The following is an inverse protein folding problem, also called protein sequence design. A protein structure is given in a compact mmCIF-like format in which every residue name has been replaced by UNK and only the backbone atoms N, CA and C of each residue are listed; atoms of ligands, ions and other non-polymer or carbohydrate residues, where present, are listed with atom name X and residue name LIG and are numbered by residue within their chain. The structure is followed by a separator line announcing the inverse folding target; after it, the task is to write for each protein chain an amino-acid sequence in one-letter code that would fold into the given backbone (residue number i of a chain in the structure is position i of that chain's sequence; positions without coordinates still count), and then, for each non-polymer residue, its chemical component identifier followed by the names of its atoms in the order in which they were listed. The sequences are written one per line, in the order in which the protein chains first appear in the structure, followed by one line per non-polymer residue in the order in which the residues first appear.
data_IF_549254027004
#
_entry.id   IF_549254027004
#
_cell.length_a   1.000
_cell.length_b   1.000
_cell.length_c   1.000
_cell.angle_alpha   90.00
_cell.angle_beta   90.00
_cell.angle_gamma   90.00
#
_symmetry.space_group_name_H-M   'P 1'
#
loop_
_entity.id
_entity.type
_entity.pdbx_description
1 polymer ?
#
# COMPACT_ATOMS: atom_id res chain seq x y z
N UNK A 1 29.33 18.30 3.35
CA UNK A 1 28.21 19.43 2.51
C UNK A 1 26.70 19.92 3.10
N UNK A 2 26.80 20.71 3.51
CA UNK A 2 25.34 21.58 3.86
C UNK A 2 24.14 20.65 3.27
N UNK A 3 23.57 19.99 3.76
CA UNK A 3 22.20 20.10 3.15
C UNK A 3 21.53 21.45 3.76
N UNK A 4 21.54 22.23 2.47
CA UNK A 4 20.56 23.38 2.30
C UNK A 4 18.74 22.95 2.15
N UNK A 5 18.25 22.77 3.46
CA UNK A 5 17.05 22.93 3.41
C UNK A 5 16.24 23.71 2.28
N UNK A 6 15.75 23.42 1.33
CA UNK A 6 15.03 23.99 -0.11
C UNK A 6 14.23 24.55 0.67
N UNK A 7 13.47 25.84 0.98
CA UNK A 7 12.45 26.24 1.15
C UNK A 7 11.85 26.61 -0.11
N UNK A 8 10.83 25.25 -0.11
CA UNK A 8 9.65 25.35 -1.10
C UNK A 8 8.93 27.15 -1.50
N UNK A 9 9.39 27.47 -2.47
CA UNK A 9 8.91 29.06 -2.96
C UNK A 9 7.53 29.25 -2.62
N UNK A 10 7.20 29.95 -2.03
CA UNK A 10 4.95 30.41 -1.39
C UNK A 10 5.07 30.52 -2.78
N UNK A 11 5.17 30.20 -3.89
CA UNK A 11 4.35 29.99 -5.07
C UNK A 11 4.59 28.69 -5.36
N UNK A 12 5.57 28.23 -5.51
CA UNK A 12 6.03 26.49 -5.57
C UNK A 12 4.71 25.90 -4.78
N UNK A 13 4.99 26.06 -3.51
CA UNK A 13 3.85 25.13 -2.43
C UNK A 13 2.29 25.95 -2.27
N UNK A 14 2.07 26.86 -3.24
CA UNK A 14 0.70 27.67 -3.82
C UNK A 14 0.08 26.50 -4.93
N UNK A 15 0.64 26.44 -6.01
CA UNK A 15 0.71 25.50 -7.05
C UNK A 15 0.49 24.28 -6.61
N UNK A 16 1.58 23.52 -5.65
CA UNK A 16 1.30 22.55 -5.05
C UNK A 16 0.21 22.06 -3.84
N UNK A 17 -0.33 22.81 -3.66
CA UNK A 17 -1.67 22.95 -2.85
C UNK A 17 -2.81 22.86 -3.53
N UNK A 18 -2.80 24.13 -4.92
CA UNK A 18 -3.64 23.73 -5.87
C UNK A 18 -3.76 22.20 -6.54
N UNK A 19 -2.61 21.99 -6.96
CA UNK A 19 -2.65 20.34 -7.49
C UNK A 19 -3.42 19.25 -6.35
N UNK A 20 -3.06 19.67 -5.09
CA UNK A 20 -3.38 19.03 -4.27
C UNK A 20 -4.74 18.95 -4.00
N UNK A 21 -5.44 19.96 -4.27
CA UNK A 21 -6.38 20.21 -4.26
C UNK A 21 -7.80 19.68 -5.48
N UNK A 22 -6.90 18.70 -6.68
CA UNK A 22 -7.86 18.03 -7.28
C UNK A 22 -7.58 16.46 -7.12
N UNK A 23 -6.81 16.08 -6.26
CA UNK A 23 -6.38 14.63 -5.33
C UNK A 23 -7.62 14.39 -4.37
N UNK A 24 -8.51 13.33 -4.42
CA UNK A 24 -8.67 12.79 -3.34
C UNK A 24 -8.47 12.32 -1.94
N UNK A 25 -7.98 11.91 -1.24
CA UNK A 25 -6.91 11.59 -0.06
C UNK A 25 -7.69 10.78 0.65
N UNK A 26 -7.20 9.64 0.84
CA UNK A 26 -7.57 8.31 1.29
C UNK A 26 -6.34 7.97 2.20
N UNK A 27 -7.09 7.08 3.28
CA UNK A 27 -6.26 6.31 4.18
C UNK A 27 -5.02 5.38 3.58
N UNK A 28 -5.01 5.19 2.15
CA UNK A 28 -4.13 4.26 1.61
C UNK A 28 -2.80 5.21 1.26
N UNK A 29 -3.30 6.83 1.11
CA UNK A 29 -2.29 7.66 0.92
C UNK A 29 -1.16 8.03 1.86
N UNK A 30 -1.91 8.17 3.09
CA UNK A 30 -1.54 8.26 4.59
C UNK A 30 -0.68 6.95 4.75
N UNK A 31 -1.01 5.81 4.62
CA UNK A 31 0.11 4.70 4.55
C UNK A 31 1.27 4.77 3.80
N UNK A 32 1.26 5.12 2.75
CA UNK A 32 2.33 5.92 1.72
C UNK A 32 2.98 6.54 1.90
N UNK A 33 1.94 7.94 2.69
CA UNK A 33 2.92 9.15 3.00
C UNK A 33 3.86 8.60 3.93
N UNK A 34 3.87 7.70 5.28
CA UNK A 34 4.19 7.09 6.79
C UNK A 34 5.76 6.40 6.06
N UNK A 35 5.60 5.10 4.99
CA UNK A 35 6.42 4.54 4.33
C UNK A 35 7.61 5.12 4.18
N UNK A 36 7.06 6.20 3.02
CA UNK A 36 7.83 7.40 1.58
C UNK A 36 8.84 7.87 2.98
N UNK A 37 8.13 8.65 3.79
CA UNK A 37 9.01 9.38 5.05
C UNK A 37 10.55 8.33 5.29
N UNK A 38 9.77 7.24 5.95
CA UNK A 38 10.87 6.25 6.83
C UNK A 38 12.05 5.94 5.81
N UNK A 39 11.52 5.38 4.67
CA UNK A 39 12.69 4.89 3.56
C UNK A 39 13.87 5.87 2.98
N UNK A 40 12.98 7.73 2.62
CA UNK A 40 13.68 8.40 2.18
C UNK A 40 14.77 8.67 3.44
N UNK A 41 14.52 8.78 4.91
CA UNK A 41 15.53 8.61 6.05
C UNK A 41 16.35 7.79 6.04
N UNK A 42 16.65 6.54 5.69
CA UNK A 42 17.17 5.72 5.00
C UNK A 42 18.12 5.63 3.94
N UNK A 43 17.40 6.58 3.39
CA UNK A 43 18.36 7.28 1.56
C UNK A 43 17.93 5.76 0.53
N UNK A 44 16.72 4.91 1.01
CA UNK A 44 16.56 3.83 -0.34
C UNK A 44 15.29 4.53 -1.20
N UNK A 45 15.32 4.00 -2.45
CA UNK A 45 14.13 4.54 -3.30
C UNK A 45 13.27 4.30 -2.80
N UNK A 46 12.73 5.63 -1.77
CA UNK A 46 11.24 5.45 -1.35
C UNK A 46 10.29 5.41 -1.65
N UNK A 47 10.10 5.99 -3.09
CA UNK A 47 8.50 5.52 -4.24
C UNK A 47 8.51 3.85 -4.26
N UNK A 48 9.89 3.19 -4.79
CA UNK A 48 9.31 1.48 -5.10
C UNK A 48 9.36 1.18 -3.80
N UNK A 49 10.40 1.12 -2.47
CA UNK A 49 9.90 0.52 -1.15
C UNK A 49 8.36 0.42 -0.54
N UNK A 50 7.90 1.73 -0.55
CA UNK A 50 6.30 1.78 -0.47
C UNK A 50 5.46 1.33 -0.75
N UNK A 51 5.63 1.29 -2.41
CA UNK A 51 4.89 0.17 -2.98
C UNK A 51 4.94 -0.92 -3.19
N UNK A 52 6.37 -1.49 -2.94
CA UNK A 52 6.33 -2.73 -2.87
C UNK A 52 5.64 -3.14 -1.32
N UNK A 53 5.89 -2.70 -0.74
CA UNK A 53 4.80 -3.25 0.99
C UNK A 53 3.59 -2.80 0.75
N UNK A 54 2.90 -1.62 0.04
CA UNK A 54 1.88 -1.85 0.01
C UNK A 54 0.92 -2.96 -0.87
N UNK A 55 2.24 -3.15 -2.17
CA UNK A 55 2.09 -4.37 -2.87
C UNK A 55 1.42 -5.63 -2.31
N UNK A 56 2.61 -6.01 -1.38
CA UNK A 56 2.62 -7.02 -0.41
C UNK A 56 1.47 -7.24 0.39
N UNK A 57 1.18 -6.01 1.00
CA UNK A 57 -0.14 -5.75 2.18
C UNK A 57 -1.39 -6.27 1.06
N UNK A 58 -1.48 -5.50 -0.21
CA UNK A 58 -2.65 -6.10 -1.07
C UNK A 58 -3.11 -7.61 -1.91
N UNK A 59 -1.24 -8.31 -1.63
CA UNK A 59 -1.52 -9.47 -2.39
C UNK A 59 -1.98 -10.26 -0.90
N UNK A 60 -1.64 -10.01 0.31
CA UNK A 60 -2.16 -10.90 1.01
C UNK A 60 -3.76 -10.99 1.51
N UNK A 61 -4.51 -9.63 1.32
CA UNK A 61 -5.38 -9.54 1.26
C UNK A 61 -6.27 -9.99 0.30
N UNK A 62 -6.10 -9.97 -0.91
CA UNK A 62 -6.66 -10.55 -2.07
C UNK A 62 -6.33 -12.39 -2.06
N UNK A 63 -5.18 -12.89 -1.29
CA UNK A 63 -5.59 -14.65 -0.98
C UNK A 63 -6.12 -15.41 0.09
N UNK A 64 -6.76 -14.08 1.28
CA UNK A 64 -7.66 -14.55 1.90
C UNK A 64 -9.23 -14.14 1.63
N UNK A 65 -9.30 -12.91 0.56
CA UNK A 65 -10.18 -12.82 -0.15
C UNK A 65 -10.52 -13.96 -0.90
N UNK A 66 -9.63 -14.23 -1.78
CA UNK A 66 -10.24 -15.65 -2.69
C UNK A 66 -10.56 -16.79 -1.92
N UNK A 67 -9.48 -17.18 -0.76
CA UNK A 67 -10.15 -18.33 0.53
C UNK A 67 -11.49 -17.95 0.57
N UNK A 68 -12.21 -16.75 0.75
CA UNK A 68 -13.22 -16.40 1.31
C UNK A 68 -14.72 -16.83 -0.20
N UNK A 69 -13.85 -16.16 -0.77
CA UNK A 69 -14.88 -16.68 -2.36
C UNK A 69 -15.33 -17.71 -2.78
N UNK A 70 -14.05 -19.06 -2.77
CA UNK A 70 -13.77 -20.11 -3.05
C UNK A 70 -15.20 -20.47 -1.58
N UNK A 71 -15.39 -20.51 -0.57
CA UNK A 71 -16.53 -20.83 0.38
C UNK A 71 -17.33 -20.12 -0.15
N UNK A 72 -17.50 -19.37 -0.30
CA UNK A 72 -19.18 -18.24 -0.71
C UNK A 72 -19.54 -18.92 -2.36
N UNK A 73 -18.63 -19.50 -3.06
CA UNK A 73 -19.24 -19.95 -4.54
C UNK A 73 -19.01 -20.65 -4.64
N UNK A 74 -19.18 -21.75 -3.50
CA UNK A 74 -19.30 -23.77 -3.82
C UNK A 74 -18.07 -24.34 -3.92
N UNK A 75 -17.11 -23.79 -3.40
CA UNK A 75 -15.84 -24.47 -3.56
C UNK A 75 -15.18 -24.89 -5.14
N UNK A 76 -15.39 -24.24 -5.89
CA UNK A 76 -14.72 -24.41 -7.45
C UNK A 76 -14.11 -23.23 -7.71
N UNK A 77 -14.03 -22.20 -6.92
CA UNK A 77 -13.58 -21.26 -7.63
C UNK A 77 -11.34 -21.40 -7.03
N UNK A 78 -10.88 -21.33 -7.52
CA UNK A 78 -9.34 -21.36 -6.89
C UNK A 78 -8.92 -22.77 -6.38
N UNK A 79 -10.07 -23.85 -6.58
CA UNK A 79 -9.93 -25.75 -6.74
C UNK A 79 -8.78 -26.04 -7.30
N UNK A 80 -8.09 -26.80 -6.82
CA UNK A 80 -6.95 -27.75 -7.51
C UNK A 80 -8.22 -28.39 -8.64
N UNK A 81 -9.42 -29.02 -8.45
CA UNK A 81 -9.99 -29.38 -9.34
C UNK A 81 -9.86 -29.32 -10.62
N UNK A 82 -10.72 -27.90 -11.05
CA UNK A 82 -10.06 -27.04 -11.98
C UNK A 82 -9.14 -26.12 -12.89
N UNK A 83 -7.61 -26.04 -11.37
CA UNK A 83 -6.78 -25.19 -11.82
C UNK A 83 -5.06 -26.08 -11.57
N UNK A 84 -4.04 -26.37 -12.19
CA UNK A 84 -3.27 -26.53 -11.99
C UNK A 84 -2.45 -25.66 -10.66
N UNK A 85 -1.27 -26.37 -9.87
CA UNK A 85 -0.78 -25.14 -8.61
C UNK A 85 -0.08 -24.04 -9.73
N UNK A 86 0.58 -24.32 -10.55
CA UNK A 86 1.28 -23.60 -11.63
C UNK A 86 0.42 -22.82 -11.99
N UNK A 87 -0.82 -22.66 -12.62
CA UNK A 87 -2.03 -21.46 -13.15
C UNK A 87 -2.26 -20.72 -12.01
N UNK A 88 -2.58 -21.57 -10.79
CA UNK A 88 -2.90 -20.51 -9.40
C UNK A 88 -2.07 -19.98 -9.51
N UNK A 89 -0.63 -20.57 -9.06
CA UNK A 89 0.65 -19.25 -8.52
C UNK A 89 0.83 -18.27 -9.74
N UNK A 90 0.54 -19.02 -10.94
CA UNK A 90 0.59 -17.09 -12.17
C UNK A 90 -0.26 -16.53 -12.36
N UNK A 91 -1.52 -16.79 -11.73
CA UNK A 91 -2.56 -15.95 -11.13
C UNK A 91 -1.89 -14.65 -10.38
N UNK A 92 -1.60 -15.66 -9.08
CA UNK A 92 -1.16 -14.52 -8.36
C UNK A 92 0.02 -13.64 -8.63
N UNK A 93 0.55 -14.13 -8.68
CA UNK A 93 2.33 -13.38 -9.85
C UNK A 93 1.83 -12.10 -10.50
N UNK A 94 0.80 -12.90 -11.40
CA UNK A 94 0.12 -11.66 -12.20
C UNK A 94 -0.67 -10.50 -11.84
N UNK A 95 -1.57 -11.33 -10.62
CA UNK A 95 -2.08 -10.03 -10.01
C UNK A 95 -1.61 -9.32 -9.38
N UNK A 96 -0.52 -9.74 -8.45
CA UNK A 96 1.05 -9.36 -7.82
C UNK A 96 1.27 -7.53 -8.70
N UNK A 97 1.47 -8.28 -9.85
CA UNK A 97 2.31 -7.32 -10.93
C UNK A 97 1.42 -6.22 -11.34
N UNK A 98 0.17 -6.50 -11.45
CA UNK A 98 -0.67 -5.61 -11.71
C UNK A 98 -1.25 -4.56 -10.83
N UNK A 99 -1.00 -5.09 -9.41
CA UNK A 99 -0.97 -4.37 -8.17
C UNK A 99 -0.29 -3.22 -8.17
N UNK A 100 1.15 -4.07 -8.01
CA UNK A 100 2.49 -3.04 -7.89
C UNK A 100 2.34 -1.56 -9.02
N UNK A 101 2.47 -2.60 -9.86
CA UNK A 101 2.01 -1.35 -11.53
C UNK A 101 0.90 -0.27 -11.27
N UNK A 102 -0.32 -0.45 -11.14
CA UNK A 102 -1.16 0.18 -10.04
C UNK A 102 -0.85 1.01 -9.39
N UNK A 103 -0.22 0.93 -8.35
CA UNK A 103 0.11 1.36 -7.13
C UNK A 103 1.17 3.04 -7.76
N UNK A 104 2.50 2.06 -8.44
CA UNK A 104 3.22 2.96 -9.13
C UNK A 104 3.11 4.16 -10.16
N UNK A 105 1.95 3.61 -10.78
CA UNK A 105 1.24 4.95 -11.04
C UNK A 105 0.42 5.73 -10.88
N UNK A 106 -0.16 5.02 -9.68
CA UNK A 106 -1.00 6.11 -8.82
C UNK A 106 0.28 7.19 -8.44
N UNK A 107 1.01 6.60 -7.69
CA UNK A 107 2.13 7.77 -6.46
C UNK A 107 3.56 7.89 -7.48
N UNK A 108 2.79 9.06 -8.46
CA UNK A 108 3.24 9.75 -9.59
C UNK A 108 4.25 10.98 -8.10
N UNK A 109 5.52 11.74 -8.87
CA UNK A 109 6.40 12.61 -7.72
C UNK A 109 5.72 13.33 -7.73
N UNK A 110 4.35 14.02 -8.89
CA UNK A 110 3.90 15.23 -8.45
C UNK A 110 2.75 15.19 -7.01
N UNK A 111 1.80 14.02 -7.44
CA UNK A 111 0.73 13.24 -6.16
C UNK A 111 1.68 12.81 -5.02
N UNK A 112 3.21 12.27 -5.13
CA UNK A 112 3.60 12.25 -3.73
C UNK A 112 3.88 13.43 -3.02
N UNK A 113 4.74 15.06 -3.85
CA UNK A 113 4.78 15.61 -3.00
C UNK A 113 3.64 16.27 -2.49
N UNK A 114 2.62 16.64 -3.27
CA UNK A 114 0.86 16.78 -2.58
C UNK A 114 0.69 15.92 -1.09
N UNK A 115 0.71 14.84 -1.21
CA UNK A 115 0.14 13.54 -0.64
C UNK A 115 1.46 13.97 1.30
N UNK A 116 2.90 14.29 0.63
CA UNK A 116 4.16 15.32 1.84
C UNK A 116 3.26 16.22 2.20
N UNK A 117 2.84 17.09 1.98
CA UNK A 117 2.72 18.39 2.27
C UNK A 117 0.90 18.42 2.90
N UNK A 118 0.16 17.76 2.59
CA UNK A 118 -0.67 17.14 2.83
C UNK A 118 -0.69 16.58 4.54
N UNK A 119 -0.28 15.74 4.60
CA UNK A 119 0.57 14.78 6.06
C UNK A 119 1.49 15.29 6.71
N UNK A 120 1.89 16.46 6.22
CA UNK A 120 3.06 16.88 7.07
C UNK A 120 2.47 17.40 8.22
N UNK A 121 2.76 17.09 10.09
CA UNK A 121 1.89 17.31 10.69
C UNK A 121 0.54 17.03 11.28
N UNK A 122 -0.48 15.78 10.59
CA UNK A 122 -1.20 15.07 10.70
C UNK A 122 -0.84 14.79 12.13
N UNK A 123 -2.49 14.51 13.15
CA UNK A 123 -2.33 14.21 13.91
C UNK A 123 -2.18 12.10 13.71
N UNK A 124 -2.55 12.06 13.20
CA UNK A 124 -2.61 10.34 12.50
C UNK A 124 -0.98 9.94 12.80
N UNK A 125 0.14 11.09 12.73
CA UNK A 125 1.34 10.64 12.76
C UNK A 125 1.85 10.53 14.52
N UNK A 126 0.88 11.08 15.31
CA UNK A 126 1.12 10.78 17.11
C UNK A 126 0.27 9.48 17.02
N UNK A 127 -0.65 9.29 16.63
CA UNK A 127 -1.79 8.13 16.59
C UNK A 127 -1.17 6.55 16.26
N UNK A 128 -0.53 6.51 14.88
CA UNK A 128 -0.21 5.23 14.33
C UNK A 128 1.67 5.36 14.21
N UNK A 129 1.97 4.26 14.87
CA UNK A 129 3.77 4.30 15.01
C UNK A 129 4.16 3.83 13.46
N UNK A 130 5.33 3.79 13.51
CA UNK A 130 5.90 3.63 12.02
C UNK A 130 5.96 2.33 12.04
N UNK A 131 6.60 1.72 12.70
CA UNK A 131 6.65 0.63 12.77
C UNK A 131 5.28 -0.48 12.62
N UNK A 132 4.06 -0.04 13.38
CA UNK A 132 3.02 -0.55 12.84
C UNK A 132 2.55 -0.77 11.43
N UNK A 133 2.90 0.30 10.95
CA UNK A 133 2.95 -0.12 9.15
C UNK A 133 3.82 -0.63 8.17
N UNK A 134 5.38 -0.90 9.25
CA UNK A 134 6.06 -2.40 8.47
C UNK A 134 5.63 -3.42 8.63
N UNK A 135 5.24 -3.75 10.19
CA UNK A 135 5.03 -4.79 10.72
C UNK A 135 3.22 -5.24 9.95
N UNK A 136 2.64 -4.23 9.28
CA UNK A 136 1.71 -4.92 8.05
C UNK A 136 1.41 -5.91 7.68
N UNK A 137 2.06 -6.30 6.85
CA UNK A 137 1.83 -7.68 6.02
C UNK A 137 1.54 -8.82 7.19
N UNK A 138 2.45 -9.06 8.67
CA UNK A 138 2.20 -10.03 9.11
C UNK A 138 1.15 -9.64 9.61
N UNK A 139 0.86 -8.69 10.69
CA UNK A 139 -0.60 -8.16 11.52
C UNK A 139 -1.79 -8.72 10.30
N UNK A 140 -1.71 -7.85 9.16
CA UNK A 140 -3.06 -8.67 7.90
C UNK A 140 -3.18 -10.00 7.56
N UNK A 141 -1.82 -10.57 8.05
CA UNK A 141 -1.86 -12.41 7.66
C UNK A 141 -2.34 -13.07 8.88
N UNK A 142 -1.70 -12.36 9.69
CA UNK A 142 -2.55 -13.16 11.46
C UNK A 142 -4.08 -12.79 11.32
N UNK A 143 -4.70 -11.74 11.07
CA UNK A 143 -6.07 -11.02 11.17
C UNK A 143 -6.75 -12.37 9.98
N UNK A 144 -6.16 -12.50 9.26
CA UNK A 144 -6.57 -13.24 7.76
C UNK A 144 -6.90 -14.88 8.51
N UNK A 145 -5.47 -15.81 8.72
CA UNK A 145 -6.04 -16.89 9.48
C UNK A 145 -7.01 -16.42 10.66
N UNK A 146 -6.91 -15.72 11.58
CA UNK A 146 -8.04 -15.59 12.41
C UNK A 146 -9.38 -15.64 11.94
N UNK A 147 -9.60 -15.05 11.07
CA UNK A 147 -11.15 -14.72 10.17
C UNK A 147 -11.22 -16.35 9.35
N UNK A 148 -10.23 -16.98 8.72
CA UNK A 148 -10.20 -18.22 8.10
C UNK A 148 -10.66 -19.49 9.52
N UNK A 149 -9.91 -19.06 10.76
CA UNK A 149 -10.90 -20.12 11.52
C UNK A 149 -11.69 -20.15 12.42
N UNK A 150 -11.96 -18.35 12.06
CA UNK A 150 -13.69 -18.11 12.44
C UNK A 150 -14.56 -18.59 11.41
N UNK A 151 -14.78 -18.59 10.28
CA UNK A 151 -15.36 -18.96 9.00
C UNK A 151 -15.65 -20.75 9.12
N UNK A 152 -14.37 -21.10 8.91
CA UNK A 152 -14.21 -22.70 8.60
C UNK A 152 -14.36 -23.57 10.05
N UNK A 153 -13.96 -22.92 11.27
CA UNK A 153 -14.15 -24.05 12.62
C UNK A 153 -15.83 -23.63 13.13
#
# INVERSE_FOLDING_TARGET
MRYRKETISHFARNNLMREGRKYRYYFFDYLYYRLYVVYRKHNEAARLSACLLLGMVSMIIFFFFSIFFNKALTDDWFSLKNFTPIQIQSIFVGVGILCFIALFLRYTRKRTAAILLKYKGNMWNKIIPAWMIYCSPLLVFLIGIGICKLIYN
#
